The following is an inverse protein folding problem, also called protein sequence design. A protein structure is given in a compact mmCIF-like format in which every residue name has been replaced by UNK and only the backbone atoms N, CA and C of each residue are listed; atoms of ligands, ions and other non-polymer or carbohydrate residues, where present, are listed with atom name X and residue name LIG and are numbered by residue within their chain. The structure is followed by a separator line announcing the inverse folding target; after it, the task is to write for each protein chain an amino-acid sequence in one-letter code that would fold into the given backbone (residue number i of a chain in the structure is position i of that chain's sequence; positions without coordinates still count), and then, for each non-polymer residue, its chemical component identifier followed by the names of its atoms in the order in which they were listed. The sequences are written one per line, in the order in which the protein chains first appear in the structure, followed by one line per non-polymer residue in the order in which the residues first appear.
data_IF_180499272964
#
_entry.id   IF_180499272964
#
_cell.length_a   1.000
_cell.length_b   1.000
_cell.length_c   1.000
_cell.angle_alpha   90.00
_cell.angle_beta   90.00
_cell.angle_gamma   90.00
#
_symmetry.space_group_name_H-M   'P 1'
#
loop_
_entity.id
_entity.type
_entity.pdbx_description
1 polymer ?
#
# COMPACT_ATOMS: atom_id res chain seq x y z
N UNK A 1 -10.78 -8.43 -33.87
CA UNK A 1 -10.64 -7.51 -35.09
C UNK A 1 -9.60 -6.72 -33.95
N UNK A 2 -8.67 -6.86 -33.85
CA UNK A 2 -8.01 -5.80 -32.44
C UNK A 2 -7.52 -4.51 -33.22
N UNK A 3 -8.21 -3.51 -32.59
CA UNK A 3 -7.98 -2.16 -33.04
C UNK A 3 -6.75 -1.64 -32.57
N UNK A 4 -5.98 -1.68 -33.65
CA UNK A 4 -5.09 -0.07 -33.08
C UNK A 4 -5.12 1.05 -33.08
N UNK A 5 -5.22 1.83 -31.78
CA UNK A 5 -5.37 3.57 -31.71
C UNK A 5 -3.91 3.94 -32.68
N UNK A 6 -4.47 5.34 -32.69
CA UNK A 6 -2.86 6.15 -33.08
C UNK A 6 -1.98 6.21 -31.78
N UNK A 7 -2.36 5.95 -31.06
CA UNK A 7 -1.36 6.07 -29.89
C UNK A 7 -0.57 4.49 -29.49
N UNK A 8 -0.93 3.57 -30.55
CA UNK A 8 -0.36 2.45 -30.39
C UNK A 8 -0.43 1.56 -28.96
N UNK A 9 -1.72 1.83 -28.49
CA UNK A 9 -2.02 1.46 -27.06
C UNK A 9 -2.70 -0.27 -27.20
N UNK A 10 -2.28 -0.97 -26.20
CA UNK A 10 -3.39 -2.63 -27.05
C UNK A 10 -3.34 -2.90 -25.46
N UNK A 11 -4.62 -3.84 -25.34
CA UNK A 11 -4.70 -4.66 -23.90
C UNK A 11 -3.77 -5.77 -23.52
N UNK A 12 -3.25 -5.78 -23.28
CA UNK A 12 -2.45 -6.93 -22.72
C UNK A 12 -2.83 -8.05 -21.07
N UNK A 13 -2.51 -9.13 -21.25
CA UNK A 13 -2.42 -9.62 -20.03
C UNK A 13 -1.08 -9.49 -19.29
N UNK A 14 -1.07 -9.14 -17.87
CA UNK A 14 -0.16 -8.69 -17.18
C UNK A 14 -0.24 -8.92 -15.38
N UNK A 15 0.58 -8.21 -15.00
CA UNK A 15 0.58 -8.82 -13.22
C UNK A 15 -0.71 -7.88 -12.45
N UNK A 16 -1.98 -9.25 -12.57
CA UNK A 16 -3.18 -8.51 -11.82
C UNK A 16 -3.08 -8.35 -10.52
N UNK A 17 -2.84 -7.37 -9.99
CA UNK A 17 -3.08 -6.79 -8.19
C UNK A 17 -4.50 -7.47 -7.93
N UNK A 18 -5.55 -7.77 -8.69
CA UNK A 18 -7.27 -8.25 -8.13
C UNK A 18 -7.21 -9.52 -8.56
N UNK A 19 -5.70 -10.61 -8.85
CA UNK A 19 -5.67 -12.52 -8.79
C UNK A 19 -6.17 -12.44 -10.09
N UNK A 20 -6.33 -11.78 -11.13
CA UNK A 20 -7.57 -11.92 -12.54
C UNK A 20 -6.33 -12.49 -13.89
N UNK A 21 -5.24 -13.30 -13.85
CA UNK A 21 -4.39 -13.31 -14.67
C UNK A 21 -4.51 -13.44 -16.00
N UNK A 22 -5.85 -14.13 -15.70
CA UNK A 22 -6.91 -15.00 -17.19
C UNK A 22 -7.59 -13.70 -17.91
N UNK A 23 -7.80 -12.34 -18.05
CA UNK A 23 -8.06 -11.44 -18.08
C UNK A 23 -7.09 -10.23 -18.53
N UNK A 24 -7.34 -9.91 -20.01
CA UNK A 24 -6.36 -8.65 -20.61
C UNK A 24 -6.91 -7.46 -19.27
N UNK A 25 -5.49 -6.59 -19.36
CA UNK A 25 -5.29 -5.56 -18.54
C UNK A 25 -4.74 -4.25 -18.94
N UNK A 26 -4.96 -3.47 -17.93
CA UNK A 26 -4.19 -1.58 -18.62
C UNK A 26 -3.84 -1.30 -17.74
N UNK A 27 -2.72 -0.51 -17.52
CA UNK A 27 -2.03 0.21 -16.42
C UNK A 27 -2.55 1.65 -16.50
N UNK A 28 -3.33 2.00 -15.47
CA UNK A 28 -3.40 3.87 -15.56
C UNK A 28 -2.33 3.89 -14.44
N UNK A 29 -1.88 5.60 -15.09
CA UNK A 29 -1.07 6.16 -14.05
C UNK A 29 -1.82 7.27 -14.03
N UNK A 30 -1.37 7.54 -12.54
CA UNK A 30 -1.94 8.94 -12.23
C UNK A 30 -1.05 10.07 -11.62
N UNK A 31 -1.30 11.20 -11.64
CA UNK A 31 -0.72 12.41 -11.07
C UNK A 31 -1.26 12.86 -10.38
N UNK A 32 -0.81 13.33 -9.22
CA UNK A 32 -1.74 14.68 -8.21
C UNK A 32 -1.06 15.52 -7.83
N UNK A 33 -1.59 16.95 -7.72
CA UNK A 33 -0.52 18.25 -7.12
C UNK A 33 -0.41 17.74 -5.43
N UNK A 34 0.19 18.52 -4.67
CA UNK A 34 0.50 18.32 -3.13
C UNK A 34 -1.00 19.53 -2.59
N UNK A 35 -1.38 20.38 -3.47
CA UNK A 35 -2.77 20.96 -3.32
C UNK A 35 -3.96 20.31 -3.59
N UNK A 36 -4.80 19.92 -2.40
CA UNK A 36 -6.18 19.35 -2.80
C UNK A 36 -5.65 17.65 -3.11
N UNK A 37 -4.99 17.40 -3.36
CA UNK A 37 -4.38 15.95 -4.13
C UNK A 37 -5.42 15.90 -5.20
N UNK A 38 -5.64 17.46 -6.10
CA UNK A 38 -5.92 17.38 -7.57
C UNK A 38 -5.39 16.22 -8.48
N UNK A 39 -5.87 15.71 -9.39
CA UNK A 39 -5.81 15.06 -10.21
C UNK A 39 -4.89 15.96 -11.44
N UNK A 40 -3.53 15.93 -12.11
CA UNK A 40 -2.70 16.66 -13.17
C UNK A 40 -2.09 16.28 -14.01
N UNK A 41 -2.22 14.66 -14.03
CA UNK A 41 -1.86 14.44 -15.11
C UNK A 41 -2.25 12.55 -15.22
N UNK A 42 -2.81 12.15 -16.22
CA UNK A 42 -2.87 10.53 -16.38
C UNK A 42 -2.38 10.39 -17.83
N UNK A 43 -1.99 8.71 -17.86
CA UNK A 43 -1.85 7.73 -18.86
C UNK A 43 -2.63 6.56 -18.71
N UNK A 44 -2.77 5.75 -20.14
CA UNK A 44 -3.13 4.54 -19.87
C UNK A 44 -1.92 3.43 -20.40
N UNK A 45 -1.61 2.77 -20.33
CA UNK A 45 -0.51 1.79 -20.47
C UNK A 45 -0.86 0.36 -20.72
N UNK A 46 -0.29 -0.09 -22.11
CA UNK A 46 -0.49 -1.56 -21.72
C UNK A 46 -0.39 -2.42 -20.62
N UNK A 47 -0.96 -3.51 -20.32
CA UNK A 47 -1.03 -4.10 -19.36
C UNK A 47 -0.22 -5.19 -18.35
N UNK A 48 1.16 -5.25 -19.95
CA UNK A 48 2.39 -5.58 -19.53
C UNK A 48 3.64 -4.44 -19.42
N UNK A 49 2.78 -3.24 -19.17
CA UNK A 49 3.90 -2.41 -19.05
C UNK A 49 4.89 -2.13 -17.77
N UNK A 50 6.13 -2.26 -17.83
CA UNK A 50 6.69 -2.06 -16.36
C UNK A 50 6.91 -0.59 -15.63
N UNK A 51 5.93 -0.08 -14.49
CA UNK A 51 5.64 0.84 -13.76
C UNK A 51 7.40 1.70 -13.80
N UNK A 52 8.31 1.41 -13.48
CA UNK A 52 9.97 1.81 -13.92
C UNK A 52 9.76 2.53 -15.34
N UNK A 53 9.52 1.99 -15.93
CA UNK A 53 9.52 2.84 -17.66
C UNK A 53 8.75 4.12 -17.22
N UNK A 54 7.62 3.84 -17.05
CA UNK A 54 6.81 4.95 -17.12
C UNK A 54 7.24 6.69 -16.46
N UNK A 55 7.89 6.65 -15.29
CA UNK A 55 8.38 7.67 -14.43
C UNK A 55 9.33 8.89 -15.26
N UNK A 56 9.99 8.65 -16.45
CA UNK A 56 10.86 9.74 -17.55
C UNK A 56 9.84 10.44 -17.91
N UNK A 57 8.96 9.54 -18.68
CA UNK A 57 7.74 10.06 -18.98
C UNK A 57 6.95 10.97 -18.83
N UNK A 58 6.50 10.66 -17.97
CA UNK A 58 5.28 11.00 -16.36
C UNK A 58 6.16 12.16 -16.41
N UNK A 59 7.26 12.12 -15.66
CA UNK A 59 7.79 13.77 -15.32
C UNK A 59 8.07 14.47 -16.63
N UNK A 60 8.36 14.07 -17.79
CA UNK A 60 8.52 14.77 -18.57
C UNK A 60 7.32 16.04 -19.20
N UNK A 61 6.27 15.02 -19.02
CA UNK A 61 4.47 15.52 -19.14
C UNK A 61 4.22 16.39 -17.99
N UNK A 62 4.59 16.14 -16.60
CA UNK A 62 4.34 17.17 -15.50
C UNK A 62 5.22 18.54 -16.05
N UNK A 63 6.22 18.03 -16.49
CA UNK A 63 7.31 19.58 -16.41
C UNK A 63 6.67 20.59 -17.55
N UNK A 64 6.02 19.79 -18.77
CA UNK A 64 5.59 20.40 -19.72
C UNK A 64 4.21 21.06 -19.28
N UNK A 65 3.59 20.53 -18.64
CA UNK A 65 2.03 20.80 -17.50
C UNK A 65 2.36 21.97 -16.61
N UNK A 66 3.38 22.27 -15.93
CA UNK A 66 3.70 23.24 -15.07
C UNK A 66 4.54 24.60 -15.54
N UNK A 67 5.15 24.14 -16.68
CA UNK A 67 6.31 25.30 -17.44
C UNK A 67 7.45 25.19 -16.51
N UNK A 68 7.61 24.40 -15.66
CA UNK A 68 9.18 24.83 -15.05
C UNK A 68 9.75 22.82 -14.17
N UNK A 69 10.99 23.00 -14.07
CA UNK A 69 11.32 21.24 -13.91
C UNK A 69 11.86 21.11 -12.13
N UNK A 70 11.65 22.96 -11.35
CA UNK A 70 12.19 22.60 -10.23
C UNK A 70 10.95 21.91 -9.09
N UNK A 71 10.26 21.08 -8.93
CA UNK A 71 8.47 20.15 -8.88
C UNK A 71 9.32 18.83 -7.84
N UNK A 72 9.03 19.05 -6.70
CA UNK A 72 9.53 17.48 -6.34
C UNK A 72 8.63 16.43 -6.81
N UNK A 73 8.94 15.60 -7.30
CA UNK A 73 8.32 14.35 -8.21
C UNK A 73 8.30 13.41 -6.82
N UNK A 74 7.05 12.91 -6.56
CA UNK A 74 7.27 12.01 -5.60
C UNK A 74 6.60 10.28 -5.92
N UNK A 75 7.59 9.26 -5.71
CA UNK A 75 7.10 8.02 -6.56
C UNK A 75 7.33 6.88 -5.77
N UNK A 76 6.79 5.86 -5.64
CA UNK A 76 7.38 4.56 -4.88
C UNK A 76 8.85 4.38 -5.11
N UNK A 77 8.86 2.67 -4.76
CA UNK A 77 10.18 2.09 -4.95
C UNK A 77 10.53 2.04 -5.91
N UNK A 78 9.41 1.86 -7.77
CA UNK A 78 9.50 2.06 -9.10
C UNK A 78 10.40 2.96 -9.74
N UNK A 79 10.58 4.09 -8.74
CA UNK A 79 11.36 5.31 -8.88
C UNK A 79 12.78 5.69 -8.49
N UNK A 80 12.81 4.61 -7.59
CA UNK A 80 14.03 4.36 -7.31
C UNK A 80 15.08 3.33 -8.36
N UNK A 81 15.28 4.29 -9.46
CA UNK A 81 16.49 3.33 -10.45
C UNK A 81 17.00 4.65 -10.82
N UNK A 82 18.70 4.35 -10.86
CA UNK A 82 19.57 4.87 -10.76
C UNK A 82 18.98 5.89 -12.14
N UNK A 83 18.75 4.97 -13.91
CA UNK A 83 18.35 5.76 -14.87
C UNK A 83 17.20 6.74 -14.57
N UNK A 84 16.45 6.83 -14.04
CA UNK A 84 15.12 7.53 -14.14
C UNK A 84 15.22 8.96 -12.70
N UNK A 85 16.48 8.60 -11.88
CA UNK A 85 17.09 9.58 -10.73
C UNK A 85 17.72 10.53 -11.28
N UNK A 86 18.89 9.83 -12.08
CA UNK A 86 19.99 10.68 -13.03
C UNK A 86 19.04 11.36 -14.35
N UNK A 87 18.27 10.80 -14.69
CA UNK A 87 17.71 11.76 -15.58
C UNK A 87 16.34 13.24 -15.68
N UNK A 88 16.25 12.77 -14.02
CA UNK A 88 15.10 13.93 -13.26
C UNK A 88 16.54 14.92 -12.84
N UNK A 89 17.49 14.35 -12.36
CA UNK A 89 18.47 15.23 -11.92
C UNK A 89 19.17 16.12 -12.76
N UNK A 90 19.35 15.67 -13.82
CA UNK A 90 20.00 16.02 -14.90
C UNK A 90 19.37 17.25 -15.95
N UNK A 91 18.27 17.09 -15.85
CA UNK A 91 17.32 17.88 -16.39
C UNK A 91 16.74 18.64 -15.33
N UNK A 92 17.62 19.35 -13.97
CA UNK A 92 17.04 20.03 -12.62
C UNK A 92 16.04 19.76 -12.27
N UNK A 93 15.17 18.52 -12.20
CA UNK A 93 14.31 18.47 -11.26
C UNK A 93 14.93 17.84 -10.10
N UNK A 94 13.65 17.05 -9.01
CA UNK A 94 14.19 16.98 -7.63
C UNK A 94 13.29 15.76 -7.44
N UNK A 95 13.71 14.58 -6.86
CA UNK A 95 12.53 13.32 -6.69
C UNK A 95 12.94 13.08 -5.13
N UNK A 96 11.99 12.56 -4.53
CA UNK A 96 11.97 11.79 -3.34
C UNK A 96 11.16 10.86 -3.28
N UNK A 97 11.66 9.37 -2.87
CA UNK A 97 11.10 7.98 -3.23
C UNK A 97 11.17 7.20 -2.11
N UNK A 98 10.98 5.64 -2.08
CA UNK A 98 10.92 4.80 -1.18
C UNK A 98 12.34 3.70 -1.69
N UNK A 99 13.51 3.65 -0.77
CA UNK A 99 14.73 2.95 -1.85
C UNK A 99 14.03 1.18 -1.66
N UNK A 100 14.08 0.33 -2.46
CA UNK A 100 13.47 -1.21 -2.69
C UNK A 100 14.21 -1.91 -1.34
N UNK A 101 13.25 -2.44 -0.78
CA UNK A 101 14.00 -3.56 0.93
C UNK A 101 14.99 -4.42 0.59
N UNK A 102 15.11 -4.63 -1.10
CA UNK A 102 16.37 -5.61 -1.43
C UNK A 102 17.64 -4.93 -1.83
N UNK A 103 17.86 -3.89 -1.98
CA UNK A 103 18.85 -2.94 -1.88
C UNK A 103 20.17 -3.19 -0.76
N UNK A 104 21.23 -3.84 -1.34
CA UNK A 104 22.47 -3.72 -0.14
C UNK A 104 22.41 -2.83 0.48
N UNK A 105 22.51 -1.91 0.30
CA UNK A 105 22.32 -0.71 1.65
C UNK A 105 21.27 -0.96 2.57
N UNK A 106 19.98 -1.11 2.08
CA UNK A 106 19.26 -1.88 3.43
C UNK A 106 19.32 -2.68 3.72
N UNK A 107 20.08 -3.71 3.44
CA UNK A 107 20.52 -5.06 4.17
C UNK A 107 21.52 -4.51 5.28
N UNK A 108 22.78 -3.82 4.45
CA UNK A 108 23.74 -3.62 5.31
C UNK A 108 23.10 -2.51 6.60
N UNK A 109 22.26 -1.66 6.54
CA UNK A 109 21.85 -0.70 7.44
C UNK A 109 21.35 -1.27 8.44
N UNK A 110 20.51 -2.64 8.33
CA UNK A 110 19.68 -3.67 9.07
C UNK A 110 20.49 -4.39 10.17
N UNK A 111 21.63 -5.17 9.07
CA UNK A 111 22.75 -5.57 9.93
C UNK A 111 23.08 -4.78 10.87
N UNK A 112 23.75 -3.65 11.00
CA UNK A 112 24.19 -2.66 11.84
C UNK A 112 22.83 -2.62 12.81
N UNK A 113 22.19 -2.12 12.83
CA UNK A 113 20.89 -2.26 13.49
C UNK A 113 20.67 -3.61 14.35
N UNK A 114 20.71 -4.89 13.48
CA UNK A 114 20.86 -6.11 14.22
C UNK A 114 22.05 -6.34 15.86
N UNK A 115 23.20 -5.93 15.14
CA UNK A 115 24.92 -6.03 15.69
C UNK A 115 24.57 -5.08 17.07
N UNK A 116 23.62 -4.04 17.32
CA UNK A 116 23.46 -2.89 18.19
C UNK A 116 22.95 -1.66 18.03
N UNK A 117 22.19 -1.33 19.25
CA UNK A 117 21.63 0.21 19.34
C UNK A 117 22.29 1.05 18.48
N UNK A 118 21.72 1.65 17.51
CA UNK A 118 21.76 2.86 17.13
C UNK A 118 20.88 4.24 17.62
N UNK A 119 21.38 5.15 18.05
CA UNK A 119 20.49 6.23 18.56
C UNK A 119 19.76 6.74 17.27
N UNK A 120 18.32 6.97 17.81
CA UNK A 120 17.69 7.73 16.85
C UNK A 120 16.81 9.00 17.40
N UNK A 121 16.49 9.72 16.85
CA UNK A 121 15.43 11.26 17.02
C UNK A 121 14.27 11.00 16.68
N UNK A 122 13.53 11.06 17.63
CA UNK A 122 11.99 11.40 16.95
C UNK A 122 11.73 12.92 15.86
N UNK A 123 11.14 12.89 15.07
CA UNK A 123 11.07 14.13 14.26
C UNK A 123 10.04 14.31 13.73
N UNK A 124 8.75 13.97 14.27
CA UNK A 124 7.54 14.02 13.50
C UNK A 124 6.42 13.01 14.44
N UNK A 125 5.35 14.01 14.69
CA UNK A 125 3.98 13.70 15.60
C UNK A 125 3.15 13.64 14.71
N UNK A 126 2.46 12.94 14.16
CA UNK A 126 1.28 12.81 13.60
C UNK A 126 -0.31 12.17 13.98
N UNK A 127 -1.01 13.34 14.39
CA UNK A 127 -2.41 12.83 14.84
C UNK A 127 -3.08 11.85 13.75
N UNK A 128 -3.96 10.56 14.41
CA UNK A 128 -4.65 10.09 13.38
C UNK A 128 -5.94 10.78 13.49
N UNK A 129 -6.59 10.77 11.90
CA UNK A 129 -7.43 11.56 11.49
C UNK A 129 -8.90 11.05 12.14
N UNK A 130 -8.83 9.77 12.95
CA UNK A 130 -10.07 9.42 13.28
C UNK A 130 -9.94 9.03 15.00
N UNK A 131 -9.01 9.34 15.10
CA UNK A 131 -8.98 9.47 16.88
C UNK A 131 -7.81 10.44 17.23
N UNK A 132 -8.01 11.41 17.46
CA UNK A 132 -6.84 12.32 17.73
C UNK A 132 -5.93 11.82 20.03
N UNK A 133 -6.94 10.56 20.21
CA UNK A 133 -5.64 10.15 21.29
C UNK A 133 -4.88 9.15 20.89
N UNK A 134 -4.85 8.53 19.35
CA UNK A 134 -3.92 7.65 18.67
C UNK A 134 -2.98 8.50 17.86
N UNK A 135 -1.66 8.80 18.31
CA UNK A 135 -0.73 9.80 17.52
C UNK A 135 0.17 8.37 16.70
N UNK A 136 0.72 8.59 15.52
CA UNK A 136 1.84 7.85 14.91
C UNK A 136 2.99 8.55 15.19
N UNK A 137 4.01 7.72 15.31
CA UNK A 137 5.46 8.92 15.83
C UNK A 137 6.47 8.29 15.03
N UNK A 138 6.90 9.27 13.95
CA UNK A 138 8.80 9.06 13.56
C UNK A 138 9.70 9.48 13.79
N UNK A 139 10.02 8.56 13.81
CA UNK A 139 11.95 9.03 13.99
C UNK A 139 13.09 8.28 13.02
N UNK A 140 14.19 8.96 13.45
CA UNK A 140 15.54 8.59 11.78
C UNK A 140 16.57 8.58 12.96
N UNK A 141 17.29 8.34 11.91
CA UNK A 141 18.64 7.49 12.30
C UNK A 141 19.43 8.95 12.14
N UNK A 142 20.11 9.30 12.50
CA UNK A 142 21.24 10.24 12.45
C UNK A 142 22.60 10.33 12.23
N UNK A 143 23.10 10.54 10.76
CA UNK A 143 24.62 10.56 10.05
C UNK A 143 24.79 9.04 9.69
N UNK A 144 23.62 8.69 9.43
CA UNK A 144 23.85 7.36 8.16
C UNK A 144 22.77 7.59 7.05
N UNK A 145 23.19 8.72 6.30
CA UNK A 145 22.15 9.71 5.56
C UNK A 145 22.30 9.55 3.91
N UNK A 146 24.47 8.66 3.48
CA UNK A 146 24.82 8.96 2.50
C UNK A 146 25.04 7.30 2.09
N UNK A 147 24.45 7.28 0.93
CA UNK A 147 24.96 5.70 0.11
C UNK A 147 26.12 5.74 -0.74
N UNK A 148 27.14 5.26 -0.98
CA UNK A 148 28.15 4.34 -1.52
C UNK A 148 27.67 4.67 -3.19
N UNK A 149 26.71 3.55 -3.50
CA UNK A 149 26.06 3.74 -4.48
C UNK A 149 25.81 5.14 -5.59
N UNK A 150 24.76 6.03 -4.39
CA UNK A 150 24.20 6.71 -4.74
C UNK A 150 25.04 8.23 -4.31
N UNK A 151 26.15 8.07 -4.37
CA UNK A 151 26.77 9.35 -3.45
C UNK A 151 26.19 10.92 -4.12
N UNK A 152 25.90 11.19 -4.73
CA UNK A 152 25.25 12.23 -5.06
C UNK A 152 23.92 12.45 -4.55
N UNK A 153 23.32 10.93 -3.99
CA UNK A 153 21.88 11.79 -3.55
C UNK A 153 21.82 11.30 -1.74
N UNK A 154 20.81 12.28 -1.40
CA UNK A 154 20.94 11.70 0.48
C UNK A 154 19.75 10.70 0.93
N UNK A 155 20.15 9.67 1.55
CA UNK A 155 19.47 8.71 1.86
C UNK A 155 19.40 9.02 3.73
N UNK A 156 18.01 8.97 4.21
CA UNK A 156 16.86 8.57 5.31
C UNK A 156 16.71 7.35 5.71
N UNK A 157 17.04 7.16 6.94
CA UNK A 157 16.55 5.99 7.41
C UNK A 157 15.37 6.37 8.74
N UNK A 158 14.30 5.93 8.31
CA UNK A 158 12.94 6.55 9.03
C UNK A 158 12.80 5.18 10.12
N UNK A 159 12.01 5.46 10.97
CA UNK A 159 11.09 4.15 11.82
C UNK A 159 9.28 4.85 12.26
N UNK A 160 8.64 3.90 11.20
CA UNK A 160 7.60 4.43 11.82
C UNK A 160 6.61 3.52 13.20
N UNK A 161 5.98 4.30 13.66
CA UNK A 161 5.54 3.08 15.09
C UNK A 161 4.55 2.30 14.77
N UNK A 162 3.76 2.43 13.57
CA UNK A 162 2.80 1.92 12.93
C UNK A 162 2.88 0.57 12.40
N UNK A 163 4.43 1.10 11.37
CA UNK A 163 4.52 0.09 10.69
C UNK A 163 5.57 -1.12 11.98
N UNK A 164 6.20 -0.53 12.83
CA UNK A 164 6.43 -1.17 13.64
C UNK A 164 5.84 -2.57 14.38
N UNK A 165 4.59 -1.73 14.59
CA UNK A 165 3.08 -2.70 14.81
C UNK A 165 2.85 -3.27 14.03
N UNK A 166 2.91 -3.53 12.87
CA UNK A 166 2.90 -4.57 11.66
C UNK A 166 3.75 -5.31 11.41
N UNK A 167 5.00 -4.86 11.34
CA UNK A 167 6.14 -5.65 11.66
C UNK A 167 6.48 -6.87 11.84
N UNK A 168 5.79 -6.55 13.47
CA UNK A 168 5.84 -7.67 14.76
C UNK A 168 4.49 -8.11 14.64
N UNK A 169 3.52 -7.79 14.35
CA UNK A 169 2.43 -8.80 13.96
C UNK A 169 2.35 -9.85 13.00
N UNK A 170 2.98 -9.23 11.92
CA UNK A 170 3.18 -10.32 10.62
C UNK A 170 4.06 -11.26 11.17
N UNK A 171 5.17 -10.68 12.24
CA UNK A 171 5.94 -11.49 12.89
C UNK A 171 5.53 -12.89 13.34
N UNK A 172 4.80 -12.31 14.35
CA UNK A 172 3.82 -13.19 15.16
C UNK A 172 3.24 -13.77 14.80
N UNK A 173 2.66 -13.47 13.51
CA UNK A 173 1.63 -14.43 12.67
C UNK A 173 2.13 -15.44 12.09
N UNK A 174 3.83 -15.28 11.29
CA UNK A 174 4.09 -16.27 10.61
C UNK A 174 4.94 -17.19 11.50
N UNK A 175 5.30 -16.91 12.71
CA UNK A 175 5.66 -17.54 13.86
C UNK A 175 4.51 -18.35 13.85
N UNK A 176 3.25 -18.40 14.49
CA UNK A 176 2.01 -19.27 14.86
C UNK A 176 1.95 -19.88 13.65
N UNK A 177 2.34 -19.76 12.58
CA UNK A 177 1.80 -20.97 11.53
C UNK A 177 2.82 -21.59 11.52
N UNK A 178 3.63 -21.59 11.43
CA UNK A 178 5.06 -22.64 11.75
C UNK A 178 4.66 -23.19 12.48
N UNK A 179 4.27 -22.87 13.79
CA UNK A 179 4.30 -23.65 14.82
C UNK A 179 3.43 -24.46 14.55
N UNK A 180 2.22 -24.28 14.01
CA UNK A 180 0.98 -25.44 13.32
C UNK A 180 1.06 -25.81 12.64
N UNK A 181 2.38 -25.94 11.31
CA UNK A 181 2.40 -26.92 10.95
C UNK A 181 3.71 -27.96 11.61
N UNK A 182 4.39 -27.28 12.06
CA UNK A 182 5.37 -27.91 13.07
C UNK A 182 4.64 -29.30 13.75
N UNK A 183 3.75 -28.51 14.29
CA UNK A 183 2.83 -29.85 15.20
C UNK A 183 2.07 -30.70 14.09
N UNK A 184 1.31 -30.34 12.91
CA UNK A 184 0.60 -31.31 11.85
C UNK A 184 2.50 -32.35 11.60
N UNK A 185 3.38 -31.72 11.11
CA UNK A 185 4.13 -32.79 10.98
C UNK A 185 4.85 -33.47 11.85
N UNK A 186 4.62 -33.06 13.30
CA UNK A 186 5.24 -34.17 14.38
C UNK A 186 4.45 -35.33 14.49
N UNK A 187 2.89 -35.24 14.33
CA UNK A 187 2.27 -36.05 14.06
C UNK A 187 2.58 -37.20 12.60
N UNK A 188 2.68 -37.17 11.95
CA UNK A 188 3.09 -37.82 10.84
C UNK A 188 4.70 -38.62 10.78
N UNK A 189 5.54 -38.19 11.72
CA UNK A 189 6.84 -38.40 12.07
C UNK A 189 6.86 -39.64 12.41
N UNK A 190 8.00 -41.03 12.02
CA UNK A 190 7.53 -42.26 11.61
C UNK A 190 7.24 -42.96 10.80
N UNK A 191 6.26 -42.41 10.24
CA UNK A 191 5.33 -42.85 8.92
C UNK A 191 5.85 -42.58 7.96
N UNK A 192 5.25 -43.77 6.98
CA UNK A 192 5.53 -42.90 5.39
C UNK A 192 7.18 -42.90 5.19
N UNK A 193 7.19 -41.67 4.43
CA UNK A 193 8.39 -41.08 4.39
C UNK A 193 9.78 -40.23 5.33
N UNK A 194 8.62 -40.51 6.29
CA UNK A 194 9.54 -39.36 7.63
C UNK A 194 10.15 -40.73 8.57
N UNK A 195 11.01 -41.50 8.24
CA UNK A 195 11.38 -42.62 9.32
C UNK A 195 12.39 -42.09 9.58
N UNK A 196 12.98 -41.45 8.49
CA UNK A 196 14.87 -40.95 9.23
C UNK A 196 14.96 -39.89 9.25
N UNK A 197 16.23 -39.56 10.36
CA UNK A 197 16.30 -38.20 11.06
C UNK A 197 16.31 -37.37 9.83
N UNK A 198 17.49 -37.59 8.79
CA UNK A 198 17.70 -36.46 7.83
C UNK A 198 16.07 -35.48 6.91
N UNK A 199 15.10 -36.85 6.83
CA UNK A 199 13.82 -36.45 5.82
C UNK A 199 13.06 -35.54 7.11
N UNK A 200 13.21 -35.57 8.03
CA UNK A 200 12.21 -35.08 9.04
C UNK A 200 12.68 -33.82 9.59
N UNK A 201 14.34 -33.50 9.48
CA UNK A 201 14.83 -32.20 9.33
C UNK A 201 14.51 -31.17 8.62
N UNK A 202 14.69 -31.77 6.75
CA UNK A 202 14.34 -31.33 5.78
C UNK A 202 13.15 -30.78 5.94
N UNK A 203 12.12 -31.69 5.82
CA UNK A 203 10.85 -31.28 5.84
C UNK A 203 10.27 -30.13 6.66
N UNK A 204 10.89 -30.26 8.44
CA UNK A 204 11.12 -29.30 9.20
C UNK A 204 11.48 -27.30 8.52
N UNK A 205 12.49 -28.12 8.56
CA UNK A 205 13.68 -26.46 7.68
C UNK A 205 12.10 -25.94 6.20
N UNK A 206 11.84 -27.21 5.31
CA UNK A 206 10.91 -26.41 4.58
C UNK A 206 9.71 -25.98 5.29
N UNK A 207 9.06 -26.17 5.79
CA UNK A 207 7.90 -25.58 7.00
C UNK A 207 8.69 -23.84 7.46
N UNK A 208 9.62 -23.74 7.97
CA UNK A 208 9.95 -22.55 8.46
C UNK A 208 10.73 -21.83 7.18
N UNK A 209 11.08 -22.20 5.75
CA UNK A 209 11.55 -21.38 5.08
C UNK A 209 10.60 -21.03 4.15
N UNK A 210 9.57 -21.64 4.01
CA UNK A 210 8.11 -21.42 3.28
C UNK A 210 7.63 -20.17 4.13
N UNK A 211 7.86 -20.17 5.45
CA UNK A 211 6.93 -19.00 6.58
C UNK A 211 8.30 -18.01 6.66
N UNK A 212 9.39 -17.63 5.95
CA UNK A 212 10.52 -16.93 6.23
C UNK A 212 10.89 -17.17 8.03
N UNK A 213 11.26 -18.26 8.54
CA UNK A 213 11.72 -17.59 9.89
C UNK A 213 12.41 -18.55 10.09
N UNK A 214 13.62 -19.41 9.48
CA UNK A 214 14.11 -19.99 9.55
C UNK A 214 15.19 -19.61 10.58
N UNK A 215 15.25 -18.38 10.59
CA UNK A 215 16.81 -17.65 11.15
C UNK A 215 16.01 -17.11 13.08
N UNK A 216 14.67 -17.62 13.12
CA UNK A 216 13.96 -17.07 14.55
C UNK A 216 13.70 -18.56 15.46
N UNK A 217 13.65 -19.92 14.65
CA UNK A 217 13.66 -21.06 15.41
C UNK A 217 14.80 -22.27 15.30
N UNK A 218 15.05 -22.38 15.76
CA UNK A 218 15.75 -23.84 16.06
C UNK A 218 14.99 -25.34 16.10
N UNK A 219 15.64 -25.97 14.99
CA UNK A 219 14.88 -27.43 15.56
C UNK A 219 15.92 -28.47 15.63
N UNK A 220 15.06 -29.30 16.52
CA UNK A 220 16.19 -30.56 17.04
C UNK A 220 15.34 -32.03 16.90
N UNK A 221 15.91 -32.60 15.61
CA UNK A 221 15.27 -33.84 15.71
C UNK A 221 16.05 -35.33 16.94
N UNK A 222 14.88 -35.35 17.92
CA UNK A 222 16.13 -36.49 18.49
C UNK A 222 15.60 -38.18 18.56
N UNK A 223 16.22 -38.68 18.22
CA UNK A 223 16.44 -40.48 18.61
C UNK A 223 16.26 -40.52 19.66
N UNK A 224 15.45 -42.07 19.40
CA UNK A 224 14.92 -42.98 20.57
C UNK A 224 15.05 -44.02 20.05
N UNK A 225 15.17 -44.79 21.34
CA UNK A 225 15.59 -46.16 21.05
C UNK A 225 14.64 -46.73 22.43
N UNK A 226 13.47 -47.85 21.59
CA UNK A 226 12.77 -48.50 23.07
C UNK A 226 13.03 -50.26 22.53
N UNK A 227 13.93 -50.75 23.57
CA UNK A 227 13.81 -52.42 23.48
C UNK A 227 12.72 -52.57 24.27
N UNK A 228 12.08 -53.82 23.55
CA UNK A 228 10.39 -54.88 23.45
C UNK A 228 11.06 -56.26 23.69
N UNK A 229 10.53 -56.78 24.55
CA UNK A 229 10.84 -58.29 24.88
C UNK A 229 9.45 -58.76 23.68
N UNK A 230 9.21 -59.34 22.58
CA UNK A 230 8.35 -60.03 21.86
C UNK A 230 8.44 -60.83 22.22
N UNK A 231 7.26 -61.65 22.68
CA UNK A 231 6.90 -63.78 22.07
C UNK A 231 7.05 -63.85 20.73
N UNK A 232 7.93 -64.66 20.45
CA UNK A 232 8.07 -65.40 19.34
C UNK A 232 6.83 -66.41 18.78
N UNK A 233 6.21 -65.78 17.65
CA UNK A 233 5.38 -66.91 16.96
C UNK A 233 5.89 -68.26 16.45
N UNK A 234 5.32 -69.34 17.25
CA UNK A 234 5.94 -70.32 17.06
C UNK A 234 6.40 -71.28 18.50
N UNK A 235 5.40 -72.62 17.95
CA UNK A 235 5.66 -73.83 19.35
C UNK A 235 6.65 -74.52 19.12
N UNK A 236 7.76 -74.24 19.47
CA UNK A 236 9.11 -75.28 19.67
C UNK A 236 9.42 -75.65 21.20
N UNK A 237 9.01 -76.56 21.45
CA UNK A 237 8.87 -77.43 22.78
C UNK A 237 8.16 -76.55 23.84
N UNK A 238 7.67 -76.98 25.02
CA UNK A 238 6.86 -76.18 26.13
C UNK A 238 7.70 -74.47 26.98
N UNK A 239 8.30 -74.21 26.21
CA UNK A 239 9.46 -72.84 26.43
C UNK A 239 8.72 -71.87 25.66
N UNK A 240 8.43 -70.89 26.22
CA UNK A 240 8.10 -69.19 25.36
C UNK A 240 10.05 -69.03 25.23
N UNK A 241 9.69 -68.67 23.71
CA UNK A 241 10.63 -68.02 23.51
C UNK A 241 10.42 -65.96 22.67
N UNK A 242 11.34 -65.58 23.60
CA UNK A 242 11.43 -64.00 23.68
C UNK A 242 12.60 -63.84 22.82
N UNK A 243 12.16 -62.80 21.37
CA UNK A 243 12.42 -61.95 20.79
C UNK A 243 12.94 -60.44 21.21
N UNK A 244 14.24 -59.69 21.69
CA UNK A 244 14.74 -58.48 21.72
C UNK A 244 14.40 -57.73 20.77
N UNK A 245 13.65 -57.03 20.05
CA UNK A 245 12.93 -56.28 19.51
C UNK A 245 13.58 -54.52 19.22
N UNK A 246 14.45 -54.09 18.74
CA UNK A 246 14.74 -52.59 19.35
C UNK A 246 13.92 -51.83 18.32
N UNK A 247 13.15 -50.98 18.38
CA UNK A 247 12.66 -50.10 17.71
C UNK A 247 13.15 -48.36 17.74
N UNK A 248 13.48 -48.14 16.42
CA UNK A 248 13.87 -46.70 16.82
C UNK A 248 12.72 -45.97 16.09
N UNK A 249 12.61 -44.26 17.26
CA UNK A 249 11.72 -43.89 16.44
C UNK A 249 12.41 -42.32 17.18
N UNK A 250 11.92 -41.29 16.07
CA UNK A 250 12.19 -40.13 16.31
C UNK A 250 11.02 -39.17 17.14
N UNK A 251 11.67 -38.00 17.48
CA UNK A 251 10.81 -37.13 18.05
C UNK A 251 11.35 -36.00 17.47
N UNK A 252 10.09 -34.25 17.23
CA UNK A 252 10.68 -33.16 16.50
C UNK A 252 10.52 -32.31 17.53
N UNK A 253 11.54 -31.46 17.85
CA UNK A 253 11.54 -30.17 19.01
C UNK A 253 11.92 -29.13 18.17
N UNK A 254 11.48 -27.97 18.80
CA UNK A 254 11.62 -26.47 18.01
C UNK A 254 11.37 -25.89 19.19
N UNK A 255 12.43 -24.70 19.19
CA UNK A 255 12.56 -23.81 20.02
C UNK A 255 12.44 -22.16 19.41
N UNK A 256 12.03 -21.31 20.04
CA UNK A 256 12.06 -19.87 19.44
C UNK A 256 13.50 -19.41 20.22
N UNK A 257 14.94 -18.83 18.67
CA UNK A 257 15.64 -18.51 19.11
C UNK A 257 15.22 -16.59 19.50
N UNK A 258 15.44 -16.48 20.97
CA UNK A 258 15.21 -15.50 21.85
C UNK A 258 16.35 -14.01 21.43
N UNK A 259 17.49 -14.35 20.74
CA UNK A 259 18.33 -13.51 20.73
C UNK A 259 18.26 -13.00 19.18
N UNK A 260 18.11 -13.39 17.99
CA UNK A 260 17.15 -13.63 17.04
C UNK A 260 16.26 -12.85 16.89
N UNK A 261 15.18 -12.69 18.20
CA UNK A 261 14.15 -11.97 18.02
C UNK A 261 14.30 -10.79 18.13
N UNK A 262 15.36 -11.07 19.48
CA UNK A 262 15.51 -9.32 19.95
C UNK A 262 15.83 -8.14 19.34
N UNK A 263 16.98 -8.98 17.83
CA UNK A 263 18.12 -8.52 17.02
C UNK A 263 16.71 -7.79 15.72
N UNK A 264 16.15 -9.21 15.12
CA UNK A 264 14.88 -8.68 14.28
C UNK A 264 13.95 -7.70 14.85
N UNK A 265 13.45 -7.06 16.13
CA UNK A 265 12.93 -6.51 16.81
C UNK A 265 13.47 -4.64 16.48
N UNK A 266 14.82 -4.56 16.48
CA UNK A 266 15.66 -3.58 16.01
C UNK A 266 15.35 -3.30 14.82
N UNK A 267 14.90 -4.37 14.31
CA UNK A 267 14.75 -3.20 12.40
C UNK A 267 13.08 -2.78 12.08
N UNK A 268 12.26 -3.39 13.33
CA UNK A 268 10.64 -3.42 13.03
C UNK A 268 10.82 -1.76 12.71
N UNK A 269 9.69 -1.44 11.81
CA UNK A 269 8.99 -0.35 11.47
C UNK A 269 9.88 0.82 10.71
N UNK A 270 11.20 0.02 9.79
CA UNK A 270 12.50 1.05 9.37
C UNK A 270 11.86 1.30 7.96
N UNK A 271 12.26 2.37 7.40
CA UNK A 271 12.00 2.43 5.91
C UNK A 271 12.79 3.59 5.31
N UNK A 272 13.43 3.46 4.35
CA UNK A 272 14.58 3.98 3.60
C UNK A 272 13.91 5.15 3.03
N UNK A 273 13.78 6.41 2.77
CA UNK A 273 13.89 7.35 1.69
C UNK A 273 14.90 7.93 0.96
N UNK A 274 14.72 8.26 0.03
CA UNK A 274 16.04 9.06 -1.21
C UNK A 274 15.61 9.91 -1.74
N UNK A 275 16.34 11.48 -1.18
CA UNK A 275 16.25 12.33 -1.90
C UNK A 275 17.19 12.73 -2.94
N UNK A 276 16.84 13.70 -4.08
CA UNK A 276 17.92 13.87 -5.08
C UNK A 276 18.60 15.11 -4.80
N UNK A 277 17.43 16.12 -3.74
CA UNK A 277 17.73 17.32 -3.12
C UNK A 277 18.18 17.49 -1.54
N UNK A 278 19.54 17.35 -1.69
CA UNK A 278 20.72 17.52 0.06
C UNK A 278 19.86 18.23 1.16
N UNK A 279 19.58 19.62 0.43
CA UNK A 279 18.90 20.65 0.97
C UNK A 279 17.61 20.56 1.49
N UNK A 280 16.80 19.49 1.62
CA UNK A 280 15.45 19.75 1.94
C UNK A 280 15.68 18.42 3.11
N UNK A 281 15.20 19.29 4.51
CA UNK A 281 15.48 18.87 5.77
C UNK A 281 14.97 17.31 6.21
N UNK A 282 15.29 16.52 6.86
CA UNK A 282 14.48 14.95 7.25
C UNK A 282 13.22 14.97 7.10
N UNK A 283 12.81 16.15 7.74
CA UNK A 283 10.97 15.88 7.96
C UNK A 283 9.80 16.37 6.91
N UNK A 284 10.85 17.04 6.04
CA UNK A 284 10.17 17.91 5.08
C UNK A 284 10.04 16.16 4.44
N UNK A 285 11.41 15.66 3.64
CA UNK A 285 11.44 14.77 3.05
C UNK A 285 10.16 13.81 3.29
N UNK A 286 10.06 13.24 4.68
CA UNK A 286 9.19 12.13 5.36
C UNK A 286 7.54 13.14 5.34
N UNK A 287 7.27 14.08 5.51
CA UNK A 287 6.29 14.96 5.10
C UNK A 287 5.61 14.84 3.66
N UNK A 288 6.73 15.12 2.62
CA UNK A 288 6.12 14.80 1.22
C UNK A 288 6.02 13.33 0.67
N UNK A 289 7.04 12.91 1.39
CA UNK A 289 6.64 11.43 1.05
C UNK A 289 5.10 10.62 1.37
N UNK A 290 4.55 11.22 3.02
CA UNK A 290 3.26 10.67 3.46
C UNK A 290 2.73 11.75 2.96
N UNK A 291 2.66 12.31 1.81
CA UNK A 291 1.10 12.89 1.25
C UNK A 291 1.00 11.33 0.23
N UNK A 292 1.45 10.27 0.14
CA UNK A 292 1.04 9.22 -1.49
C UNK A 292 -0.16 8.94 -0.71
N UNK A 293 -0.42 8.54 0.05
CA UNK A 293 -1.93 7.92 0.30
C UNK A 293 -3.07 8.62 0.23
N UNK A 294 -2.66 9.72 -0.52
CA UNK A 294 -3.91 10.87 -1.18
C UNK A 294 -3.96 10.09 -2.63
N UNK A 295 -2.82 9.81 -3.32
CA UNK A 295 -2.37 9.23 -4.66
C UNK A 295 -3.61 8.03 -4.17
N UNK A 296 -3.73 7.10 -3.28
CA UNK A 296 -4.02 5.89 -3.03
C UNK A 296 -5.55 5.67 -2.84
N UNK A 297 -5.97 7.13 -2.16
CA UNK A 297 -7.43 7.38 -2.04
C UNK A 297 -8.14 7.81 -3.35
N UNK A 298 -7.66 8.54 -4.39
CA UNK A 298 -7.63 8.72 -5.61
C UNK A 298 -7.93 7.73 -6.16
N UNK A 299 -7.14 6.30 -6.62
CA UNK A 299 -7.16 5.21 -7.49
C UNK A 299 -8.52 4.63 -6.68
N UNK A 300 -8.73 4.40 -5.13
CA UNK A 300 -9.40 3.74 -4.18
C UNK A 300 -11.56 4.87 -4.92
N UNK A 301 -11.32 6.04 -5.07
CA UNK A 301 -12.49 6.93 -5.30
C UNK A 301 -12.96 6.42 -7.25
N UNK A 302 -11.76 6.10 -7.74
CA UNK A 302 -11.95 6.02 -9.33
C UNK A 302 -12.40 4.35 -9.45
N UNK A 303 -11.99 3.33 -8.71
CA UNK A 303 -12.49 2.07 -8.64
C UNK A 303 -13.85 1.66 -8.05
N UNK A 304 -14.19 2.64 -6.96
CA UNK A 304 -15.46 2.39 -6.40
C UNK A 304 -16.60 3.38 -6.66
N UNK A 305 -15.99 4.92 -6.50
CA UNK A 305 -17.22 5.61 -6.95
C UNK A 305 -17.93 5.71 -8.43
N UNK A 306 -16.46 5.64 -9.15
CA UNK A 306 -16.86 5.67 -10.91
C UNK A 306 -17.14 4.39 -11.69
N UNK A 307 -16.91 2.78 -10.73
CA UNK A 307 -16.91 2.12 -11.08
C UNK A 307 -16.38 1.67 -12.14
N UNK A 308 -14.84 2.21 -12.44
CA UNK A 308 -13.92 1.86 -13.57
C UNK A 308 -13.39 1.05 -13.89
N UNK A 309 -13.53 -0.21 -13.17
CA UNK A 309 -13.72 -1.55 -13.70
C UNK A 309 -14.60 -2.38 -12.80
N UNK A 310 -15.17 -3.50 -13.83
CA UNK A 310 -14.62 -4.13 -14.37
C UNK A 310 -15.06 -3.32 -16.11
N UNK A 311 -13.89 -2.99 -16.84
CA UNK A 311 -14.26 -2.27 -17.94
C UNK A 311 -15.05 -3.11 -19.81
N UNK A 312 -16.08 -2.51 -19.73
CA UNK A 312 -17.02 -3.52 -20.44
C UNK A 312 -16.80 -3.04 -21.83
N UNK A 313 -15.76 -1.63 -22.40
CA UNK A 313 -16.25 -1.81 -23.97
C UNK A 313 -15.03 -2.51 -24.51
N UNK A 314 -15.12 -3.05 -25.58
CA UNK A 314 -14.23 -3.87 -26.56
C UNK A 314 -13.45 -3.03 -27.42
N UNK A 315 -13.13 -1.92 -27.40
CA UNK A 315 -13.07 -0.81 -28.40
C UNK A 315 -12.02 -0.15 -27.73
N UNK A 316 -10.72 -0.23 -27.79
CA UNK A 316 -9.47 0.71 -27.01
C UNK A 316 -9.81 2.48 -27.04
N UNK A 317 -9.66 2.43 -28.25
CA UNK A 317 -10.22 4.24 -28.12
C UNK A 317 -11.61 4.15 -27.48
N UNK A 318 -12.66 3.62 -27.21
CA UNK A 318 -13.71 4.28 -26.04
C UNK A 318 -13.25 3.74 -24.78
N UNK A 319 -12.43 2.84 -24.32
CA UNK A 319 -11.49 2.50 -23.56
C UNK A 319 -10.53 4.09 -22.92
N UNK A 320 -10.08 4.17 -23.66
CA UNK A 320 -9.73 5.63 -23.55
C UNK A 320 -9.97 6.77 -23.33
N UNK A 321 -10.86 7.11 -24.18
CA UNK A 321 -12.15 7.95 -23.97
C UNK A 321 -12.88 8.15 -22.66
N UNK A 322 -13.14 6.83 -22.32
CA UNK A 322 -13.73 6.54 -20.53
C UNK A 322 -12.89 6.81 -19.55
N UNK A 323 -11.42 6.44 -19.92
CA UNK A 323 -10.48 6.42 -19.22
C UNK A 323 -10.48 7.99 -18.98
N UNK A 324 -10.51 8.99 -19.68
CA UNK A 324 -10.14 10.45 -19.69
C UNK A 324 -11.69 11.18 -18.72
N UNK A 325 -12.69 10.87 -19.39
CA UNK A 325 -13.67 11.32 -18.60
C UNK A 325 -13.77 11.16 -16.98
N UNK A 326 -13.51 9.54 -16.58
CA UNK A 326 -12.95 9.30 -15.05
C UNK A 326 -12.29 10.16 -14.91
N UNK A 327 -11.24 10.28 -15.25
CA UNK A 327 -10.45 11.36 -14.73
C UNK A 327 -10.97 12.94 -15.08
N UNK A 328 -11.17 13.15 -15.57
CA UNK A 328 -11.60 14.33 -15.44
C UNK A 328 -12.78 14.74 -14.57
N UNK A 329 -13.71 14.02 -14.39
CA UNK A 329 -14.84 13.60 -13.02
C UNK A 329 -14.02 13.22 -11.56
N UNK A 330 -12.82 12.86 -11.69
CA UNK A 330 -12.01 12.35 -10.46
C UNK A 330 -11.30 14.08 -10.20
N UNK A 331 -10.95 14.60 -11.18
CA UNK A 331 -10.41 16.00 -11.65
C UNK A 331 -11.49 17.22 -10.40
N UNK A 332 -12.71 16.76 -11.13
CA UNK A 332 -13.52 17.82 -10.87
C UNK A 332 -14.33 17.71 -8.93
N UNK A 333 -14.51 16.44 -8.34
CA UNK A 333 -14.29 16.15 -7.21
C UNK A 333 -13.14 16.55 -6.47
N UNK A 334 -12.01 16.75 -6.90
CA UNK A 334 -11.24 17.16 -5.94
C UNK A 334 -10.72 18.54 -5.87
N UNK A 335 -11.06 19.36 -7.07
CA UNK A 335 -11.40 20.59 -6.96
C UNK A 335 -12.33 21.13 -6.12
N UNK A 336 -13.59 20.50 -6.09
CA UNK A 336 -14.88 20.79 -4.69
C UNK A 336 -14.27 20.57 -3.79
N UNK A 337 -13.02 19.27 -3.56
CA UNK A 337 -13.14 18.78 -1.96
C UNK A 337 -11.98 20.12 -1.43
N UNK A 338 -11.49 20.56 -2.48
CA UNK A 338 -10.19 21.88 -2.26
C UNK A 338 -10.78 22.76 -1.81
N UNK A 339 -12.01 23.10 -2.47
CA UNK A 339 -12.78 24.56 -2.51
C UNK A 339 -12.69 24.74 -0.83
N UNK A 340 -14.01 23.85 -0.78
CA UNK A 340 -14.72 23.52 0.39
C UNK A 340 -13.51 23.64 1.56
N UNK A 341 -12.91 22.78 1.63
CA UNK A 341 -12.04 22.37 2.61
C UNK A 341 -11.03 23.69 3.07
N UNK A 342 -10.76 24.30 1.96
CA UNK A 342 -9.89 25.53 2.03
C UNK A 342 -10.23 26.70 2.46
N UNK A 343 -11.83 26.72 2.07
CA UNK A 343 -12.52 28.35 2.74
C UNK A 343 -13.05 27.36 4.05
N UNK A 344 -13.74 26.63 4.64
CA UNK A 344 -13.44 26.03 5.88
C UNK A 344 -12.28 26.69 6.27
N UNK A 345 -11.11 26.44 6.67
CA UNK A 345 -9.72 26.75 7.17
C UNK A 345 -9.34 28.08 6.96
N UNK A 346 -9.45 28.82 6.02
CA UNK A 346 -9.11 30.37 5.66
C UNK A 346 -9.98 30.80 6.71
N UNK A 347 -11.89 30.95 6.71
CA UNK A 347 -12.37 31.63 7.39
C UNK A 347 -12.30 30.86 8.82
N UNK A 348 -11.78 29.80 9.53
CA UNK A 348 -11.58 29.26 10.54
C UNK A 348 -13.46 28.60 10.91
N UNK A 349 -14.51 28.53 9.91
CA UNK A 349 -15.56 27.88 10.29
C UNK A 349 -15.86 26.61 10.89
N UNK A 350 -17.03 26.31 11.73
CA UNK A 350 -16.79 24.94 11.85
C UNK A 350 -16.98 24.06 11.02
N UNK A 351 -16.97 22.78 11.07
CA UNK A 351 -17.06 21.72 10.28
C UNK A 351 -18.77 21.67 9.69
N UNK A 352 -19.01 21.17 8.49
CA UNK A 352 -20.24 21.09 7.85
C UNK A 352 -20.80 20.31 8.51
N UNK A 353 -22.16 20.21 8.71
CA UNK A 353 -23.22 18.80 8.78
C UNK A 353 -23.70 18.37 7.69
N UNK A 354 -22.67 17.50 7.21
CA UNK A 354 -23.06 16.66 6.11
C UNK A 354 -24.08 15.16 5.86
N UNK A 355 -24.09 15.10 7.38
CA UNK A 355 -24.75 13.90 7.60
C UNK A 355 -25.80 13.72 7.98
N UNK A 356 -26.75 12.33 7.86
CA UNK A 356 -28.25 12.79 8.19
C UNK A 356 -28.45 12.88 9.47
N UNK A 357 -28.05 12.42 10.29
CA UNK A 357 -27.51 12.59 11.87
C UNK A 357 -26.70 13.95 12.00
N UNK A 358 -27.13 15.38 11.57
CA UNK A 358 -26.12 16.59 11.96
C UNK A 358 -25.05 16.20 12.17
N UNK A 359 -23.87 15.17 12.16
CA UNK A 359 -22.82 15.05 12.37
C UNK A 359 -21.81 15.69 11.74
N UNK A 360 -20.86 16.43 12.88
CA UNK A 360 -19.82 17.06 11.94
C UNK A 360 -18.97 16.05 10.52
N UNK A 361 -18.56 17.06 9.87
CA UNK A 361 -17.96 16.51 8.44
C UNK A 361 -16.74 17.26 8.52
N UNK A 362 -15.21 17.15 9.27
CA UNK A 362 -14.34 18.03 9.04
C UNK A 362 -13.47 17.99 7.90
N UNK A 363 -13.68 16.57 7.13
CA UNK A 363 -12.97 16.80 5.70
C UNK A 363 -14.04 16.21 4.43
N UNK A 364 -14.80 17.38 4.43
CA UNK A 364 -16.32 17.22 3.71
C UNK A 364 -15.85 16.28 2.18
N UNK A 365 -16.64 15.36 2.04
CA UNK A 365 -16.13 14.64 0.19
C UNK A 365 -17.32 15.48 -0.50
N UNK A 366 -17.07 15.43 -1.74
CA UNK A 366 -17.51 15.72 -2.58
C UNK A 366 -19.02 15.12 -3.34
N UNK A 367 -18.74 13.28 -2.72
CA UNK A 367 -19.88 12.90 -2.51
C UNK A 367 -21.25 13.21 -1.56
N UNK A 368 -20.64 13.42 -0.40
CA UNK A 368 -21.24 13.92 0.82
C UNK A 368 -21.76 15.72 0.39
N UNK A 369 -21.44 15.95 -0.02
CA UNK A 369 -21.90 17.52 -0.56
C UNK A 369 -22.73 17.30 -1.62
N UNK A 370 -22.43 16.84 -2.71
CA UNK A 370 -23.60 16.79 -3.57
C UNK A 370 -24.84 15.88 -3.22
N UNK A 371 -25.14 14.75 -2.18
CA UNK A 371 -26.04 14.22 -1.68
C UNK A 371 -26.89 15.11 -0.82
N UNK A 372 -25.84 16.16 -0.36
CA UNK A 372 -26.97 17.36 0.08
C UNK A 372 -27.87 17.70 -0.37
N UNK A 373 -27.63 17.82 -1.76
CA UNK A 373 -28.67 18.43 -2.85
C UNK A 373 -29.47 17.17 -3.62
N UNK A 374 -29.59 16.13 -3.31
CA UNK A 374 -30.26 15.46 -3.53
C UNK A 374 -31.91 15.61 -3.41
N UNK A 375 -32.45 15.70 -4.52
CA UNK A 375 -33.98 15.48 -4.51
C UNK A 375 -34.35 17.01 -4.78
N UNK A 376 -33.81 17.95 -4.54
CA UNK A 376 -33.79 19.74 -4.68
C UNK A 376 -34.78 19.39 -6.75
N UNK A 377 -35.57 19.75 -6.41
CA UNK A 377 -36.35 20.41 -7.90
C UNK A 377 -36.76 21.72 -8.07
N UNK A 378 -36.95 21.53 -9.39
CA UNK A 378 -37.67 22.45 -10.29
C UNK A 378 -39.27 22.71 -10.60
N UNK A 379 -39.88 22.75 -10.54
CA UNK A 379 -41.60 22.41 -10.73
C UNK A 379 -42.12 23.72 -12.28
N UNK A 380 -42.36 22.79 -13.28
CA UNK A 380 -43.20 24.05 -14.01
C UNK A 380 -44.31 23.37 -14.24
N UNK A 381 -45.43 24.32 -14.45
CA UNK A 381 -46.56 23.92 -14.47
C UNK A 381 -46.98 25.09 -15.75
N UNK A 382 -47.24 23.87 -16.89
CA UNK A 382 -47.30 24.28 -18.34
C UNK A 382 -48.80 24.06 -19.14
N UNK A 383 -49.33 25.10 -19.94
CA UNK A 383 -50.56 25.12 -20.59
C UNK A 383 -50.31 25.11 -21.78
N UNK A 384 -50.27 24.33 -23.01
CA UNK A 384 -50.74 24.57 -24.13
C UNK A 384 -49.46 24.79 -24.60
N UNK A 385 -48.00 24.03 -23.92
CA UNK A 385 -46.59 24.24 -24.34
C UNK A 385 -46.02 25.54 -24.14
N UNK A 386 -46.68 26.44 -22.95
CA UNK A 386 -46.41 27.93 -22.51
C UNK A 386 -46.08 27.31 -21.41
N UNK A 387 -44.77 27.47 -20.33
CA UNK A 387 -44.56 27.47 -19.17
C UNK A 387 -45.60 28.60 -18.39
N UNK A 388 -46.41 28.59 -17.19
CA UNK A 388 -47.39 29.21 -16.58
C UNK A 388 -46.50 29.74 -15.49
N UNK A 389 -46.00 28.87 -14.53
CA UNK A 389 -45.40 28.84 -13.46
C UNK A 389 -43.83 28.20 -12.98
N UNK A 390 -43.47 28.44 -12.12
CA UNK A 390 -42.25 27.42 -11.76
C UNK A 390 -41.91 28.02 -10.48
N UNK A 391 -41.77 27.19 -9.67
CA UNK A 391 -41.52 26.90 -8.80
C UNK A 391 -40.38 26.10 -8.13
N UNK A 392 -39.23 26.60 -7.61
CA UNK A 392 -38.07 25.64 -6.97
C UNK A 392 -38.52 25.72 -5.33
N UNK A 393 -37.46 24.22 -4.95
CA UNK A 393 -37.49 23.93 -3.55
C UNK A 393 -36.36 24.79 -2.34
N UNK A 394 -37.07 25.09 -1.26
CA UNK A 394 -36.33 26.55 -0.66
C UNK A 394 -34.84 25.49 -0.63
N UNK A 395 -33.63 26.30 -0.23
CA UNK A 395 -32.45 25.66 0.29
C UNK A 395 -32.82 25.78 1.23
N UNK A 396 -32.15 25.10 2.31
CA UNK A 396 -31.91 25.43 3.41
C UNK A 396 -30.61 25.65 3.76
N UNK A 397 -29.87 26.18 5.37
CA UNK A 397 -29.00 26.51 5.80
C UNK A 397 -27.55 25.92 5.23
N UNK A 398 -27.77 24.41 5.19
CA UNK A 398 -26.47 23.46 4.92
C UNK A 398 -26.09 23.74 3.59
N UNK A 399 -26.89 23.63 2.11
CA UNK A 399 -27.33 23.78 0.59
C UNK A 399 -26.58 25.60 0.99
N UNK A 400 -27.00 26.61 1.54
CA UNK A 400 -26.59 27.83 1.11
C UNK A 400 -25.09 28.01 1.65
N UNK A 401 -24.75 27.20 2.48
CA UNK A 401 -23.81 27.50 3.36
C UNK A 401 -22.70 26.21 2.51
N UNK A 402 -22.55 25.13 1.34
CA UNK A 402 -22.32 25.14 0.91
C UNK A 402 -21.28 25.89 -0.59
N UNK A 403 -23.32 26.74 -0.75
CA UNK A 403 -22.80 27.25 -2.29
C UNK A 403 -21.84 28.69 -1.76
N UNK A 404 -22.35 29.81 -0.48
CA UNK A 404 -21.20 30.47 -0.05
C UNK A 404 -19.97 29.83 -0.11
N UNK A 405 -19.31 28.64 0.22
CA UNK A 405 -17.63 28.27 0.16
C UNK A 405 -17.27 27.95 -1.21
N UNK A 406 -18.35 27.72 -2.66
CA UNK A 406 -17.81 27.16 -3.53
C UNK A 406 -18.19 28.62 -4.00
N UNK A 407 -18.07 29.57 -3.81
CA UNK A 407 -18.72 31.09 -4.68
C UNK A 407 -19.83 30.75 -5.72
N UNK A 408 -20.44 30.63 -5.57
CA UNK A 408 -22.11 30.19 -6.36
C UNK A 408 -23.06 31.17 -5.62
N UNK A 409 -23.89 31.86 -6.44
CA UNK A 409 -24.90 32.45 -5.68
C UNK A 409 -25.97 31.50 -6.28
N UNK A 410 -27.07 31.52 -5.12
CA UNK A 410 -28.45 30.94 -5.16
C UNK A 410 -29.23 30.74 -6.28
N UNK A 411 -29.01 32.18 -7.21
CA UNK A 411 -29.83 32.07 -8.60
C UNK A 411 -28.42 31.54 -9.48
N UNK A 412 -27.46 31.43 -9.51
CA UNK A 412 -26.96 30.59 -10.20
C UNK A 412 -26.80 29.31 -10.40
N UNK A 413 -27.19 28.63 -9.27
CA UNK A 413 -27.80 27.16 -9.01
C UNK A 413 -29.04 26.51 -9.35
N UNK A 414 -29.50 27.92 -9.73
CA UNK A 414 -31.05 27.53 -10.20
C UNK A 414 -31.20 27.67 -11.88
N UNK A 415 -30.07 28.17 -12.64
CA UNK A 415 -29.90 28.38 -13.92
C UNK A 415 -29.92 27.26 -14.26
N UNK A 416 -29.83 25.86 -13.83
CA UNK A 416 -29.18 24.70 -14.55
C UNK A 416 -30.24 23.86 -15.09
#
# INVERSE_FOLDING_TARGET
MEGKTSSGFELHHGHSKDHRPDLKQLVFCLSICEDGAVPVHHKVYPGNTNDASTHIETWNTLRLIHGRSDFIYVGDSKLCGQPQLDYITDNHGRAITIVPSNWLEVERFKNMLRAGPIKKKLIWRKPKPNDESKTEYYSFYEGHAITQLLDKYSLWWFVSSEKRKRDRYSREDRLRKAKASLIELSVKINRGKLKKKGDIETAALEILKKRHVQHLMEITVKKHMERKQVLRRGRVGNKFQYERTCRVYYSLHWEQDRDALRQETRVDGLFPLLSTDPTIHPRDVLKIYKYQPRLEKRFSQFKSIHQAAPLLFKRIDRIEANMFVFFLSLMVQAIIERMVRQQIKERKLKPLKLYPEERDAPHPTTSQILKTFDGLCTYKITQEDSTIEEYQDQLDYTHRQVLELMDIEEEEYWKI
#
